data_IF_963403344259
#
_entry.id   IF_963403344259
#
_cell.length_a   1.000
_cell.length_b   1.000
_cell.length_c   1.000
_cell.angle_alpha   90.00
_cell.angle_beta   90.00
_cell.angle_gamma   90.00
#
_symmetry.space_group_name_H-M   'P 1'
#
loop_
_entity.id
_entity.type
_entity.pdbx_description
1 polymer ?
#
# COMPACT_ATOMS: atom_id res chain seq x y z
N UNK A 1 -10.81 3.75 21.03
CA UNK A 1 -12.05 3.25 21.38
C UNK A 1 -11.93 2.05 21.79
N UNK A 2 -13.04 1.35 22.76
CA UNK A 2 -12.97 0.25 23.40
C UNK A 2 -13.72 -0.79 21.94
N UNK A 3 -13.36 -2.44 21.94
CA UNK A 3 -13.87 -3.03 21.12
C UNK A 3 -15.64 -3.01 20.94
N UNK A 4 -16.02 -3.31 21.96
CA UNK A 4 -17.73 -2.93 22.50
C UNK A 4 -18.31 -2.07 21.88
N UNK A 5 -17.11 -0.81 21.42
CA UNK A 5 -17.74 0.95 21.28
C UNK A 5 -17.86 0.54 19.50
N UNK A 6 -16.87 -0.31 18.42
CA UNK A 6 -16.75 -0.55 17.52
C UNK A 6 -18.02 -1.13 17.15
N UNK A 7 -17.86 -2.09 18.04
CA UNK A 7 -18.77 -3.15 17.46
C UNK A 7 -20.33 -2.28 17.37
N UNK A 8 -20.91 -1.22 18.49
CA UNK A 8 -21.85 -0.74 18.45
C UNK A 8 -21.84 0.37 17.41
N UNK A 9 -20.65 0.86 16.95
CA UNK A 9 -20.48 1.94 15.50
C UNK A 9 -21.17 1.35 14.68
N UNK A 10 -20.68 -0.16 14.37
CA UNK A 10 -21.04 -0.68 13.18
C UNK A 10 -22.14 -1.37 12.93
N UNK A 11 -22.88 -1.52 14.03
CA UNK A 11 -24.66 -1.82 14.42
C UNK A 11 -25.31 -0.56 14.09
N UNK A 12 -24.62 0.66 14.42
CA UNK A 12 -25.25 2.28 13.99
C UNK A 12 -25.16 2.37 12.50
N UNK A 13 -24.35 1.94 11.37
CA UNK A 13 -24.60 2.46 10.37
C UNK A 13 -25.55 1.77 9.60
N UNK A 14 -25.83 2.30 8.54
CA UNK A 14 -26.56 1.74 7.02
C UNK A 14 -25.79 0.84 6.36
N UNK A 15 -26.30 0.14 5.65
CA UNK A 15 -25.93 -0.59 4.72
C UNK A 15 -24.96 0.07 4.04
N UNK A 16 -25.35 1.52 3.19
CA UNK A 16 -24.92 2.33 2.31
C UNK A 16 -23.86 2.62 3.02
N UNK A 17 -23.58 3.05 3.98
CA UNK A 17 -22.52 4.02 4.84
C UNK A 17 -21.27 2.32 4.80
N UNK A 18 -22.00 1.16 5.68
CA UNK A 18 -20.98 0.06 5.59
C UNK A 18 -19.89 -0.27 4.25
N UNK A 19 -20.62 -0.08 2.92
CA UNK A 19 -20.46 -0.20 2.17
C UNK A 19 -19.43 1.21 1.58
N UNK A 20 -19.92 2.08 1.89
CA UNK A 20 -19.09 3.18 1.27
C UNK A 20 -17.83 2.95 2.33
N UNK A 21 -17.56 2.49 3.37
CA UNK A 21 -16.06 2.59 4.12
C UNK A 21 -15.60 1.68 3.53
N UNK A 22 -15.92 0.70 2.70
CA UNK A 22 -14.88 -0.29 1.75
C UNK A 22 -14.29 0.51 0.71
N UNK A 23 -14.52 1.64 0.18
CA UNK A 23 -14.19 2.45 -0.87
C UNK A 23 -12.96 2.88 -0.78
N UNK A 24 -11.82 3.30 -2.18
CA UNK A 24 -10.77 4.02 -2.31
C UNK A 24 -11.03 4.43 -2.93
N UNK A 25 -10.94 6.44 -3.00
CA UNK A 25 -10.72 7.27 -4.29
C UNK A 25 -9.58 7.68 -3.81
N UNK A 26 -9.20 8.55 -5.40
CA UNK A 26 -8.17 9.64 -5.53
C UNK A 26 -8.36 10.69 -5.05
N UNK A 27 -7.13 11.17 -4.69
CA UNK A 27 -7.04 12.62 -4.23
C UNK A 27 -7.80 13.51 -4.70
N UNK A 28 -7.50 13.66 -6.39
CA UNK A 28 -8.31 14.06 -7.46
C UNK A 28 -9.94 14.39 -7.43
N UNK A 29 -10.29 13.59 -6.60
CA UNK A 29 -11.72 13.54 -6.22
C UNK A 29 -12.49 14.95 -5.00
N UNK A 30 -11.31 15.31 -4.55
CA UNK A 30 -11.41 15.55 -3.23
C UNK A 30 -10.96 17.35 -3.47
N UNK A 31 -9.78 17.78 -4.53
CA UNK A 31 -9.16 18.84 -4.89
C UNK A 31 -9.88 19.94 -5.44
N UNK A 32 -10.07 21.06 -5.02
CA UNK A 32 -10.67 22.33 -5.31
C UNK A 32 -9.89 22.61 -6.32
N UNK A 33 -8.51 22.27 -7.04
CA UNK A 33 -7.42 22.49 -7.77
C UNK A 33 -7.83 21.37 -8.80
N UNK A 34 -8.95 21.77 -9.74
CA UNK A 34 -9.26 20.84 -10.63
C UNK A 34 -7.94 20.26 -11.40
N UNK A 35 -7.29 19.46 -11.22
CA UNK A 35 -6.68 18.80 -12.01
C UNK A 35 -7.95 17.63 -13.37
N UNK A 36 -8.54 17.95 -14.40
CA UNK A 36 -9.62 17.53 -14.73
C UNK A 36 -9.34 16.27 -14.48
N UNK A 37 -10.35 15.38 -14.03
CA UNK A 37 -10.86 14.25 -14.23
C UNK A 37 -10.39 13.48 -15.16
N UNK A 38 -9.63 12.49 -15.77
CA UNK A 38 -9.21 12.53 -17.08
C UNK A 38 -8.90 10.89 -16.73
N UNK A 39 -8.96 10.04 -17.93
CA UNK A 39 -8.93 8.59 -18.20
C UNK A 39 -9.62 7.88 -17.21
N UNK A 40 -9.47 6.43 -16.74
CA UNK A 40 -10.43 5.64 -15.85
C UNK A 40 -11.21 6.67 -14.84
N UNK A 41 -10.78 8.04 -14.31
CA UNK A 41 -11.34 8.55 -13.01
C UNK A 41 -12.71 9.25 -13.87
N UNK A 42 -12.97 9.48 -15.12
CA UNK A 42 -13.85 10.38 -15.59
C UNK A 42 -15.44 9.06 -16.10
N UNK A 43 -14.43 7.86 -16.11
CA UNK A 43 -15.34 6.63 -16.47
C UNK A 43 -16.28 6.54 -14.59
N UNK A 44 -15.71 6.45 -13.84
CA UNK A 44 -16.39 5.74 -12.73
C UNK A 44 -17.67 6.49 -12.13
N UNK A 45 -18.33 7.20 -12.70
CA UNK A 45 -19.77 8.11 -12.49
C UNK A 45 -20.07 8.24 -11.37
N UNK A 46 -19.44 8.91 -10.44
CA UNK A 46 -19.80 8.48 -8.90
C UNK A 46 -20.65 9.84 -8.33
N UNK A 47 -21.31 9.13 -7.73
CA UNK A 47 -22.44 10.42 -6.88
C UNK A 47 -21.60 11.00 -5.83
N UNK A 48 -22.14 12.49 -5.54
CA UNK A 48 -21.19 13.21 -4.62
C UNK A 48 -21.54 12.55 -2.99
N UNK A 49 -22.40 11.95 -2.90
CA UNK A 49 -22.74 11.30 -1.54
C UNK A 49 -21.37 10.35 -1.35
N UNK A 50 -21.55 9.30 -2.99
CA UNK A 50 -20.33 8.12 -2.73
C UNK A 50 -18.67 8.85 -1.99
N UNK A 51 -18.25 9.87 -3.01
CA UNK A 51 -17.30 10.70 -2.59
C UNK A 51 -17.24 11.07 -1.26
N UNK A 52 -18.51 11.96 -1.13
CA UNK A 52 -18.07 12.23 0.37
C UNK A 52 -18.11 11.12 1.44
N UNK A 53 -18.68 10.17 1.43
CA UNK A 53 -18.27 9.11 2.56
C UNK A 53 -18.01 7.82 2.74
N UNK A 54 -16.98 8.03 0.91
CA UNK A 54 -15.79 6.51 0.80
C UNK A 54 -14.52 6.54 1.92
N UNK A 55 -14.94 5.56 2.17
CA UNK A 55 -13.89 5.23 4.18
C UNK A 55 -12.36 5.86 3.73
N UNK A 56 -11.46 6.06 2.57
CA UNK A 56 -10.70 5.91 2.10
C UNK A 56 -10.05 6.46 1.27
N UNK A 57 -8.89 7.18 1.15
CA UNK A 57 -8.05 8.53 0.65
C UNK A 57 -6.98 7.86 -0.04
N UNK A 58 -6.54 8.09 -1.58
CA UNK A 58 -5.12 7.57 -1.96
C UNK A 58 -4.78 9.23 -2.71
N UNK A 59 -3.33 9.09 -2.25
CA UNK A 59 -2.65 10.15 -2.58
C UNK A 59 -2.80 11.71 -2.18
N UNK A 60 -3.46 12.29 -1.16
CA UNK A 60 -3.92 13.23 -0.37
C UNK A 60 -2.77 13.13 0.31
N UNK A 61 -1.66 14.33 0.21
CA UNK A 61 -0.21 14.68 1.10
C UNK A 61 -0.35 16.32 1.40
N UNK A 62 0.26 16.66 2.58
CA UNK A 62 0.81 17.87 2.62
C UNK A 62 -0.40 18.04 3.72
N UNK A 63 0.54 19.07 5.24
CA UNK A 63 -0.54 18.72 6.23
C UNK A 63 -1.15 19.99 6.65
N UNK A 64 -1.50 20.97 5.70
CA UNK A 64 -3.00 21.50 5.17
C UNK A 64 -3.71 21.24 4.72
N UNK A 65 -3.58 20.56 3.18
CA UNK A 65 -4.27 19.72 2.40
C UNK A 65 -5.48 18.71 3.25
N UNK A 66 -4.41 17.20 4.11
CA UNK A 66 -5.27 16.50 4.75
C UNK A 66 -5.81 17.04 5.53
N UNK A 67 -5.70 17.85 6.52
CA UNK A 67 -6.40 18.65 7.70
C UNK A 67 -7.99 19.21 6.64
N UNK A 68 -7.91 19.39 5.46
CA UNK A 68 -8.98 19.98 4.88
C UNK A 68 -9.71 19.19 4.45
N UNK A 69 -9.29 18.09 3.69
CA UNK A 69 -9.86 16.78 3.20
C UNK A 69 -10.72 16.23 4.41
N UNK A 70 -9.77 15.56 5.51
CA UNK A 70 -10.25 15.05 6.54
C UNK A 70 -11.67 15.96 7.49
N UNK A 71 -11.38 17.26 7.61
CA UNK A 71 -12.59 17.98 8.23
C UNK A 71 -14.02 18.18 7.32
N UNK A 72 -13.66 18.35 6.09
CA UNK A 72 -14.68 17.88 5.22
C UNK A 72 -15.42 16.70 4.70
N UNK A 73 -14.65 15.72 4.70
CA UNK A 73 -15.44 14.43 5.23
C UNK A 73 -15.79 14.29 5.80
N UNK A 74 -15.29 14.86 7.52
CA UNK A 74 -16.20 14.52 8.87
C UNK A 74 -17.75 15.25 8.95
N UNK A 75 -17.27 16.34 8.39
CA UNK A 75 -18.54 17.09 8.74
C UNK A 75 -20.03 16.63 7.49
N UNK A 76 -19.18 15.86 6.62
CA UNK A 76 -20.47 14.88 5.50
C UNK A 76 -21.14 13.66 6.32
N UNK A 77 -19.94 12.87 7.06
CA UNK A 77 -20.46 11.58 7.50
C UNK A 77 -21.07 11.67 9.05
N UNK A 78 -21.95 11.21 9.12
CA UNK A 78 -23.21 11.33 10.09
C UNK A 78 -23.05 10.90 11.24
N UNK A 79 -22.16 9.60 11.43
CA UNK A 79 -21.24 8.67 12.30
C UNK A 79 -19.41 9.34 12.80
N UNK A 80 -19.56 10.40 12.40
CA UNK A 80 -18.10 11.20 12.36
C UNK A 80 -16.83 9.94 12.42
N UNK A 81 -16.96 9.72 11.51
CA UNK A 81 -15.74 8.32 11.15
C UNK A 81 -14.98 9.22 10.43
N UNK A 82 -13.46 9.44 10.69
CA UNK A 82 -12.41 9.90 10.23
C UNK A 82 -12.04 8.77 8.58
N UNK A 83 -11.84 9.34 7.47
CA UNK A 83 -11.29 8.77 6.49
C UNK A 83 -9.59 8.34 6.71
N UNK A 84 -9.40 7.39 6.02
CA UNK A 84 -8.18 6.76 5.86
C UNK A 84 -7.18 7.60 4.79
N UNK A 85 -6.20 8.14 4.96
CA UNK A 85 -5.29 9.08 4.20
C UNK A 85 -3.93 8.17 3.63
N UNK A 86 -4.07 7.73 2.55
CA UNK A 86 -2.97 6.69 2.21
C UNK A 86 -1.92 7.24 0.55
N UNK A 87 -0.58 6.59 0.53
CA UNK A 87 0.03 6.98 -0.53
C UNK A 87 1.06 5.62 -0.63
N UNK A 88 1.56 5.61 -1.87
CA UNK A 88 2.68 4.73 -2.25
C UNK A 88 4.11 5.30 -1.66
N UNK A 89 4.36 4.94 -1.05
CA UNK A 89 5.94 5.19 -0.37
C UNK A 89 6.89 4.28 -0.37
N UNK A 90 7.72 3.96 -1.26
CA UNK A 90 8.03 3.04 -1.86
C UNK A 90 9.95 2.87 -1.11
N UNK A 91 10.37 4.05 -0.98
CA UNK A 91 11.85 4.39 -1.34
C UNK A 91 11.87 6.02 -0.64
N UNK A 92 11.01 5.91 -0.07
CA UNK A 92 11.44 7.37 0.80
C UNK A 92 9.39 8.25 0.02
N UNK A 93 9.50 9.61 1.15
CA UNK A 93 8.69 10.61 0.63
C UNK A 93 9.20 11.68 0.00
N UNK A 94 9.46 12.51 0.39
CA UNK A 94 9.99 13.69 -0.30
C UNK A 94 11.94 13.50 -0.06
N UNK A 95 12.25 13.20 0.62
CA UNK A 95 13.56 12.37 0.94
C UNK A 95 13.48 11.51 0.26
N UNK A 96 14.51 10.94 -0.96
CA UNK A 96 14.48 10.04 -1.81
C UNK A 96 15.63 9.24 -1.69
N UNK A 97 15.63 8.19 -0.98
CA UNK A 97 16.52 6.91 -1.05
C UNK A 97 16.59 6.01 -2.11
N UNK A 98 17.48 5.30 -2.20
CA UNK A 98 17.87 4.16 -3.16
C UNK A 98 16.79 3.47 -3.36
N UNK A 99 16.03 2.69 -4.76
CA UNK A 99 15.11 1.86 -4.85
C UNK A 99 15.39 0.62 -4.32
N UNK A 100 14.25 0.23 -4.10
CA UNK A 100 14.09 -1.30 -3.20
C UNK A 100 15.39 -2.35 -3.59
N UNK A 101 15.37 -2.66 -5.12
CA UNK A 101 16.58 -3.14 -5.58
C UNK A 101 18.05 -3.01 -4.93
N UNK A 102 18.59 -1.70 -5.10
CA UNK A 102 19.70 -1.37 -4.52
C UNK A 102 19.59 -1.49 -3.22
N UNK A 103 18.58 -0.99 -2.12
CA UNK A 103 18.25 -1.55 -0.86
C UNK A 103 18.70 -2.84 -0.35
N UNK A 104 18.58 -3.91 -1.25
CA UNK A 104 18.48 -5.39 -0.93
C UNK A 104 20.19 -5.88 -1.07
N UNK A 105 20.71 -4.76 -2.78
CA UNK A 105 21.79 -4.75 -2.49
C UNK A 105 23.03 -4.33 -1.15
N UNK A 106 22.58 -3.38 -0.41
CA UNK A 106 23.34 -3.49 0.12
C UNK A 106 23.35 -4.56 1.91
N UNK A 107 22.39 -5.07 2.18
CA UNK A 107 22.66 -6.27 3.07
C UNK A 107 22.16 -6.12 4.66
N UNK A 108 21.64 -4.48 4.65
CA UNK A 108 22.03 -3.77 5.45
C UNK A 108 20.25 -3.88 6.54
N UNK A 109 20.06 -4.58 7.19
CA UNK A 109 18.38 -4.71 7.74
C UNK A 109 18.23 -3.16 8.28
N UNK A 110 19.37 -2.82 9.12
CA UNK A 110 19.23 -1.24 10.06
C UNK A 110 19.46 -0.22 9.12
N UNK A 111 19.84 -0.29 7.80
CA UNK A 111 20.26 0.82 6.85
C UNK A 111 18.39 0.77 6.26
N UNK A 112 17.78 0.07 5.98
CA UNK A 112 16.23 -0.40 5.41
C UNK A 112 15.50 0.11 7.05
N UNK A 113 15.69 -0.53 7.81
CA UNK A 113 15.18 0.39 8.74
C UNK A 113 14.56 1.84 8.80
N UNK A 114 15.66 2.20 8.65
CA UNK A 114 16.29 3.46 9.35
C UNK A 114 15.83 4.54 7.79
N UNK A 115 15.80 3.91 6.12
CA UNK A 115 14.95 4.49 5.78
C UNK A 115 13.63 4.63 5.64
N UNK A 116 12.53 3.47 6.28
CA UNK A 116 11.18 3.23 6.22
C UNK A 116 10.63 4.24 7.61
N UNK A 117 11.76 4.32 8.63
CA UNK A 117 11.43 5.39 9.26
C UNK A 117 11.47 6.59 9.24
N UNK A 118 12.56 6.97 8.34
CA UNK A 118 12.78 8.41 7.84
C UNK A 118 11.37 8.85 6.96
N UNK A 119 10.98 7.71 5.91
CA UNK A 119 9.97 7.82 4.49
C UNK A 119 8.45 8.14 5.65
N UNK A 120 8.45 7.33 6.58
CA UNK A 120 7.19 7.58 7.44
C UNK A 120 7.02 8.76 8.84
N UNK A 121 7.89 8.86 8.85
CA UNK A 121 8.13 10.51 10.04
C UNK A 121 8.07 11.64 8.47
N UNK A 122 8.58 12.13 7.56
CA UNK A 122 7.81 13.05 6.10
C UNK A 122 6.46 12.67 6.04
N UNK A 123 5.69 11.56 5.66
CA UNK A 123 4.45 10.89 5.28
C UNK A 123 3.79 11.13 6.50
N UNK A 124 4.31 11.11 7.95
CA UNK A 124 3.02 11.44 9.14
C UNK A 124 2.90 12.69 8.92
N UNK A 125 3.95 13.99 9.58
CA UNK A 125 4.00 15.21 8.75
C UNK A 125 3.39 15.64 8.31
N UNK A 126 3.19 15.11 7.13
CA UNK A 126 2.27 15.53 6.07
C UNK A 126 0.61 15.25 6.24
N UNK A 127 0.40 14.52 7.12
CA UNK A 127 -0.78 13.92 7.26
C UNK A 127 -1.23 12.62 6.92
N UNK A 128 -0.65 11.83 6.13
CA UNK A 128 -0.61 10.24 5.56
C UNK A 128 -0.80 9.35 6.80
N UNK A 129 -1.88 8.54 6.80
CA UNK A 129 -1.70 7.08 7.81
C UNK A 129 -1.40 6.02 7.45
N UNK A 130 -1.01 5.57 5.94
CA UNK A 130 -0.75 4.45 5.69
C UNK A 130 0.09 4.76 4.33
N UNK A 131 1.33 3.93 4.27
CA UNK A 131 2.12 3.29 3.11
C UNK A 131 1.68 1.89 2.40
N UNK A 132 1.61 2.18 1.18
CA UNK A 132 1.57 1.36 0.18
C UNK A 132 3.16 0.45 0.26
N UNK A 133 3.45 0.55 1.17
CA UNK A 133 5.19 -0.54 1.29
C UNK A 133 5.12 -1.21 2.55
N UNK A 134 5.96 -2.34 2.61
CA UNK A 134 6.85 -2.81 1.54
C UNK A 134 6.68 -3.80 0.25
N UNK A 135 6.66 -3.00 -0.69
CA UNK A 135 6.50 -4.36 -2.03
C UNK A 135 7.76 -5.51 -1.25
N UNK A 136 6.92 -6.25 -1.50
CA UNK A 136 7.83 -8.12 -1.57
C UNK A 136 7.90 -8.90 -2.25
N UNK A 137 7.66 -8.53 -3.42
CA UNK A 137 7.52 -9.61 -4.65
C UNK A 137 8.96 -9.98 -4.80
N UNK A 138 8.83 -11.47 -4.66
CA UNK A 138 10.69 -11.95 -4.95
C UNK A 138 10.67 -12.04 -6.59
N UNK A 139 11.33 -11.35 -7.00
CA UNK A 139 11.56 -11.16 -8.47
C UNK A 139 12.39 -12.30 -9.19
N UNK A 140 12.26 -12.98 -10.18
CA UNK A 140 13.17 -14.15 -10.79
C UNK A 140 13.20 -13.89 -12.06
N UNK A 141 12.57 -13.04 -13.24
CA UNK A 141 12.70 -12.54 -14.20
C UNK A 141 13.39 -10.99 -14.27
N UNK A 142 14.28 -10.66 -14.32
CA UNK A 142 14.59 -9.28 -14.91
C UNK A 142 13.99 -8.53 -15.74
N UNK A 143 13.33 -9.18 -16.50
CA UNK A 143 12.52 -8.19 -17.60
C UNK A 143 11.18 -7.64 -17.12
N UNK A 144 10.70 -8.07 -15.75
CA UNK A 144 9.94 -7.44 -15.21
C UNK A 144 9.88 -6.00 -14.86
N UNK A 145 8.35 -5.35 -15.39
CA UNK A 145 8.74 -3.91 -15.27
C UNK A 145 9.17 -3.19 -13.94
N UNK A 146 8.35 -4.27 -13.12
CA UNK A 146 8.66 -3.67 -11.69
C UNK A 146 9.68 -4.01 -10.51
N UNK A 147 10.66 -4.88 -11.36
CA UNK A 147 11.95 -5.22 -10.87
C UNK A 147 12.68 -4.04 -9.79
N UNK A 148 12.87 -2.45 -9.67
CA UNK A 148 12.80 -1.61 -9.39
C UNK A 148 12.56 -1.73 -8.17
N UNK A 149 11.35 -1.99 -7.54
CA UNK A 149 10.32 -2.08 -6.48
C UNK A 149 11.04 -2.89 -5.48
N UNK A 150 11.24 -4.23 -5.91
CA UNK A 150 11.79 -5.48 -5.17
C UNK A 150 13.07 -5.01 -4.55
N UNK A 151 13.31 -6.22 -3.36
CA UNK A 151 14.65 -6.10 -2.91
C UNK A 151 15.65 -7.43 -3.79
N UNK A 152 14.89 -7.86 -4.24
CA UNK A 152 15.65 -9.03 -5.44
C UNK A 152 14.84 -10.90 -5.15
N UNK A 153 15.48 -11.14 -5.65
CA UNK A 153 15.39 -12.81 -5.55
C UNK A 153 16.21 -13.81 -4.51
N UNK A 154 16.65 -13.12 -3.43
CA UNK A 154 16.71 -13.98 -2.03
C UNK A 154 15.61 -13.90 -1.44
N UNK A 155 14.75 -15.32 -1.17
CA UNK A 155 13.53 -14.99 0.02
C UNK A 155 14.02 -14.79 1.39
N UNK A 156 15.15 -15.32 1.80
CA UNK A 156 15.71 -14.70 3.05
C UNK A 156 15.92 -13.31 3.13
N UNK A 157 17.10 -12.92 2.44
CA UNK A 157 17.38 -11.57 2.28
C UNK A 157 15.75 -10.65 2.36
N UNK A 158 15.12 -11.26 1.19
CA UNK A 158 13.28 -10.19 0.78
C UNK A 158 12.68 -10.28 2.28
N UNK A 159 12.64 -11.29 3.19
CA UNK A 159 11.71 -11.48 4.63
C UNK A 159 12.35 -10.81 5.32
N UNK A 160 13.50 -10.93 5.60
CA UNK A 160 14.11 -9.99 6.36
C UNK A 160 14.28 -8.37 6.39
N UNK A 161 14.35 -7.78 5.03
CA UNK A 161 13.93 -6.58 4.63
C UNK A 161 12.71 -5.80 4.57
N UNK A 162 12.08 -6.97 4.71
CA UNK A 162 10.80 -6.85 4.33
C UNK A 162 10.04 -6.38 5.71
N UNK A 163 10.54 -7.15 6.91
CA UNK A 163 10.44 -7.52 8.14
C UNK A 163 10.59 -5.90 9.23
N UNK A 164 12.07 -5.45 8.26
CA UNK A 164 12.67 -4.47 8.68
C UNK A 164 11.86 -2.74 8.39
N UNK A 165 11.20 -2.81 6.55
CA UNK A 165 10.93 -2.20 6.79
C UNK A 165 9.28 -1.50 7.36
N UNK A 166 8.75 -3.04 7.77
CA UNK A 166 7.60 -2.76 8.41
C UNK A 166 7.79 -1.63 9.66
N UNK A 167 8.59 -2.34 10.62
CA UNK A 167 9.43 -1.84 11.48
C UNK A 167 9.87 -0.38 11.47
N UNK A 168 10.38 -0.44 10.99
CA UNK A 168 10.63 1.17 10.79
C UNK A 168 9.54 2.08 10.44
N UNK A 169 8.60 1.59 9.19
CA UNK A 169 7.16 2.27 9.18
C UNK A 169 6.34 2.55 10.51
N UNK A 170 6.18 1.63 10.88
CA UNK A 170 5.06 1.70 12.37
C UNK A 170 5.69 1.69 13.59
N UNK A 171 6.95 1.53 14.01
CA UNK A 171 7.62 1.96 15.11
C UNK A 171 6.85 0.56 16.04
N UNK A 172 6.78 0.61 17.57
CA UNK A 172 6.45 -0.05 18.62
C UNK A 172 4.85 0.07 18.64
N UNK A 173 4.52 0.96 18.55
CA UNK A 173 3.23 1.99 18.79
C UNK A 173 2.64 2.76 18.02
N UNK A 174 1.49 2.32 16.91
CA UNK A 174 1.16 2.89 16.05
C UNK A 174 0.20 4.49 16.67
N UNK A 175 -0.76 4.23 17.82
CA UNK A 175 -1.11 5.04 18.28
C UNK A 175 -0.48 6.26 18.80
N UNK A 176 0.36 6.07 19.70
CA UNK A 176 1.15 7.02 20.88
C UNK A 176 2.50 7.65 19.65
N UNK A 177 2.85 6.87 18.66
CA UNK A 177 3.99 7.82 17.77
C UNK A 177 2.98 8.26 16.40
N UNK A 178 2.91 9.46 16.44
CA UNK A 178 2.25 10.28 15.29
C UNK A 178 2.91 10.11 14.66
N UNK A 179 4.56 9.85 14.36
CA UNK A 179 5.76 10.08 13.34
C UNK A 179 5.67 8.78 12.62
N UNK A 180 4.88 8.07 12.89
CA UNK A 180 4.60 6.61 12.02
C UNK A 180 3.20 6.37 11.17
N UNK A 181 3.18 5.82 10.04
CA UNK A 181 2.09 5.50 9.10
C UNK A 181 2.27 3.56 9.37
N UNK A 182 1.15 2.84 9.20
CA UNK A 182 0.24 1.59 8.56
C UNK A 182 0.89 1.22 7.40
N UNK A 183 2.18 -0.15 7.82
CA UNK A 183 2.50 -0.57 6.20
C UNK A 183 1.28 -1.44 5.88
N UNK A 184 1.77 -1.67 4.51
CA UNK A 184 1.05 -2.37 3.79
C UNK A 184 1.93 -3.20 2.87
N UNK A 185 1.79 -4.43 2.95
CA UNK A 185 2.64 -5.53 2.43
C UNK A 185 2.06 -5.91 1.01
N UNK A 186 2.68 -5.84 0.10
CA UNK A 186 2.10 -5.99 -1.88
C UNK A 186 3.37 -6.90 -2.48
N UNK A 187 2.33 -7.32 -3.61
CA UNK A 187 1.32 -7.67 -3.88
C UNK A 187 1.43 -9.32 -3.59
N UNK A 188 0.07 -9.21 -2.97
CA UNK A 188 -0.57 -10.56 -2.61
C UNK A 188 -1.41 -11.66 -3.64
N UNK A 189 -0.56 -12.56 -4.37
CA UNK A 189 0.86 -13.33 -4.22
C UNK A 189 1.50 -13.43 -5.35
N UNK A 190 2.73 -13.63 -5.31
CA UNK A 190 3.73 -13.88 -6.90
C UNK A 190 3.54 -13.64 -7.73
N UNK A 191 3.28 -12.07 -7.36
CA UNK A 191 3.62 -11.20 -8.80
C UNK A 191 5.07 -11.02 -9.32
N UNK A 192 6.22 -11.33 -8.57
CA UNK A 192 7.27 -11.17 -9.28
C UNK A 192 6.87 -12.67 -10.28
N UNK A 193 6.97 -13.53 -9.70
CA UNK A 193 6.79 -14.79 -10.25
C UNK A 193 6.16 -14.75 -12.28
N UNK A 194 5.20 -13.70 -12.41
CA UNK A 194 4.97 -13.52 -13.73
C UNK A 194 6.02 -14.41 -15.41
N UNK A 195 5.08 -15.15 -15.93
CA UNK A 195 5.74 -15.69 -16.89
C UNK A 195 6.25 -15.01 -18.05
N UNK A 196 7.48 -15.09 -18.16
CA UNK A 196 8.82 -14.42 -18.91
C UNK A 196 8.37 -12.85 -18.96
N UNK A 197 8.22 -12.29 -17.27
CA UNK A 197 8.22 -11.10 -16.70
C UNK A 197 7.19 -10.47 -17.30
N UNK A 198 5.92 -10.76 -17.53
CA UNK A 198 4.87 -10.07 -18.44
C UNK A 198 4.11 -9.41 -17.05
N UNK A 199 3.97 -8.15 -17.09
CA UNK A 199 3.27 -7.50 -15.64
C UNK A 199 1.85 -7.72 -15.85
N UNK A 200 1.15 -7.95 -15.22
CA UNK A 200 -0.54 -8.55 -14.84
C UNK A 200 -0.94 -9.95 -15.10
N UNK A 201 0.31 -11.29 -15.77
CA UNK A 201 0.19 -11.76 -16.13
C UNK A 201 0.06 -12.96 -15.60
N UNK A 202 -0.26 -14.59 -16.31
CA UNK A 202 -0.26 -15.73 -15.55
C UNK A 202 1.32 -15.85 -15.06
N UNK A 203 0.74 -16.46 -13.68
CA UNK A 203 2.19 -17.21 -12.72
C UNK A 203 1.05 -18.79 -12.73
N UNK A 204 2.43 -19.57 -13.29
CA UNK A 204 1.97 -20.99 -13.01
C UNK A 204 3.22 -21.61 -12.41
N UNK A 205 3.20 -21.76 -11.61
CA UNK A 205 4.28 -22.72 -9.99
C UNK A 205 3.45 -23.28 -9.23
N UNK A 206 3.93 -24.36 -8.98
CA UNK A 206 3.79 -25.57 -7.67
C UNK A 206 3.20 -24.90 -6.65
N UNK A 207 2.65 -24.93 -6.10
CA UNK A 207 2.21 -24.80 -4.05
C UNK A 207 3.26 -24.87 -3.71
N UNK A 208 4.11 -25.94 -3.82
CA UNK A 208 5.46 -25.73 -3.12
C UNK A 208 6.48 -24.98 -2.95
N UNK A 209 6.55 -24.60 -4.75
CA UNK A 209 7.39 -23.08 -5.24
C UNK A 209 7.03 -22.13 -4.65
N UNK A 210 5.91 -21.54 -4.61
CA UNK A 210 4.97 -20.54 -4.13
C UNK A 210 5.18 -20.76 -2.52
N UNK A 211 5.46 -21.68 -2.20
CA UNK A 211 5.50 -21.46 0.09
C UNK A 211 6.54 -21.30 0.06
N UNK A 212 7.86 -22.03 -0.50
CA UNK A 212 9.01 -22.31 -0.21
C UNK A 212 9.65 -20.81 -0.52
N UNK A 213 9.44 -19.86 -1.90
CA UNK A 213 9.94 -18.83 -2.31
C UNK A 213 9.20 -17.37 -2.56
N UNK A 214 8.17 -17.50 -2.63
CA UNK A 214 7.38 -16.15 -2.68
C UNK A 214 6.54 -15.65 -1.36
N UNK A 215 5.67 -16.84 -0.78
CA UNK A 215 4.92 -16.66 0.63
C UNK A 215 5.89 -16.13 1.63
N UNK A 216 7.16 -16.64 1.98
CA UNK A 216 7.82 -16.10 3.17
C UNK A 216 8.34 -14.82 3.32
N UNK A 217 8.26 -13.93 2.22
CA UNK A 217 8.47 -12.44 2.48
C UNK A 217 7.00 -11.77 3.26
N UNK A 218 6.27 -12.54 2.62
CA UNK A 218 4.60 -11.33 3.23
C UNK A 218 4.35 -11.72 4.54
N UNK A 219 4.48 -13.32 4.55
CA UNK A 219 4.35 -13.67 6.13
C UNK A 219 5.52 -13.15 6.98
N UNK A 220 6.83 -12.97 6.72
CA UNK A 220 7.89 -12.06 7.22
C UNK A 220 7.17 -10.25 7.64
N UNK A 221 6.66 -9.79 6.49
CA UNK A 221 6.35 -8.49 6.96
C UNK A 221 4.80 -8.42 7.93
N UNK A 222 4.13 -9.59 7.85
CA UNK A 222 3.41 -9.72 8.31
C UNK A 222 3.25 -10.31 10.11
N UNK A 223 4.67 -10.73 9.97
CA UNK A 223 5.02 -11.37 11.54
C UNK A 223 5.44 -9.46 12.24
N UNK A 224 6.39 -9.22 11.59
CA UNK A 224 6.56 -7.75 12.02
C UNK A 224 5.57 -6.99 12.15
N UNK A 225 4.19 -7.17 12.29
CA UNK A 225 2.74 -6.51 12.64
C UNK A 225 2.45 -5.49 11.89
N UNK A 226 2.56 -5.59 10.16
CA UNK A 226 1.90 -5.31 9.02
C UNK A 226 0.24 -5.11 9.15
N UNK A 227 -0.30 -4.17 9.13
CA UNK A 227 -1.41 -3.70 9.02
C UNK A 227 -2.70 -3.93 8.21
N UNK A 228 -1.65 -3.65 6.56
CA UNK A 228 -2.44 -4.03 5.57
C UNK A 228 -1.48 -5.04 4.55
N UNK A 229 -2.50 -5.71 4.11
CA UNK A 229 -2.02 -6.56 2.67
C UNK A 229 -2.58 -6.17 1.41
N UNK A 230 -1.93 -5.44 0.20
CA UNK A 230 -2.77 -5.74 -0.72
C UNK A 230 -2.38 -6.58 -1.22
N UNK A 231 -3.63 -6.88 -2.89
CA UNK A 231 -3.91 -7.69 -4.06
C UNK A 231 -2.74 -7.86 -4.93
N UNK A 232 -2.86 -8.80 -5.57
CA UNK A 232 -2.18 -8.61 -6.87
C UNK A 232 -3.05 -8.81 -8.04
N UNK A 233 -2.34 -8.58 -9.20
CA UNK A 233 -2.93 -8.20 -10.39
C UNK A 233 -3.21 -9.84 -11.13
N UNK A 234 -1.97 -10.28 -10.90
CA UNK A 234 -1.66 -11.91 -11.55
C UNK A 234 -2.74 -13.13 -10.94
N UNK A 235 -3.08 -13.76 -11.61
CA UNK A 235 -3.05 -15.12 -11.56
C UNK A 235 -2.53 -15.97 -10.68
N UNK A 236 -3.06 -17.12 -9.50
CA UNK A 236 -2.51 -18.02 -9.35
C UNK A 236 -3.11 -19.34 -9.12
N UNK A 237 -2.65 -20.13 -10.10
CA UNK A 237 -3.43 -21.72 -10.43
C UNK A 237 -4.52 -21.02 -11.27
N UNK A 238 -4.49 -20.08 -11.99
CA UNK A 238 -5.46 -19.85 -12.78
C UNK A 238 -6.56 -18.90 -12.43
N UNK A 239 -6.32 -18.31 -11.33
CA UNK A 239 -7.54 -17.58 -10.64
C UNK A 239 -6.77 -16.01 -10.41
N UNK A 240 -7.29 -15.24 -11.04
CA UNK A 240 -6.72 -13.65 -10.43
C UNK A 240 -6.62 -13.66 -8.86
N UNK A 241 -5.85 -12.78 -8.19
CA UNK A 241 -5.25 -13.38 -6.49
C UNK A 241 -6.45 -12.22 -5.98
N UNK A 242 -7.19 -11.13 -6.74
CA UNK A 242 -8.23 -10.38 -5.97
C UNK A 242 -9.06 -11.23 -5.80
N UNK A 243 -9.21 -12.29 -6.80
CA UNK A 243 -10.54 -13.42 -6.59
C UNK A 243 -10.21 -14.60 -6.00
N UNK A 244 -9.09 -14.95 -5.69
CA UNK A 244 -8.69 -16.20 -4.55
C UNK A 244 -9.11 -16.19 -3.35
N UNK A 245 -10.20 -16.91 -2.83
CA UNK A 245 -10.55 -17.34 -1.72
C UNK A 245 -9.34 -17.95 -1.15
N UNK A 246 -8.69 -19.48 -1.41
CA UNK A 246 -7.89 -19.81 -1.00
C UNK A 246 -6.36 -19.16 -0.69
N UNK A 247 -6.04 -17.97 -0.91
CA UNK A 247 -5.14 -17.16 -1.04
C UNK A 247 -5.15 -16.45 0.40
N UNK A 248 -6.48 -15.76 0.49
CA UNK A 248 -6.91 -14.77 1.63
C UNK A 248 -7.52 -15.29 2.70
N UNK A 249 -8.50 -16.58 2.76
CA UNK A 249 -8.99 -17.39 3.76
C UNK A 249 -7.97 -18.09 3.94
N UNK A 250 -8.00 -19.17 3.21
CA UNK A 250 -7.24 -20.04 4.08
C UNK A 250 -5.49 -19.98 4.35
N UNK A 251 -4.83 -19.61 2.79
CA UNK A 251 -3.31 -19.04 3.26
C UNK A 251 -3.34 -17.73 4.59
N UNK A 252 -3.46 -16.61 4.05
CA UNK A 252 -3.45 -15.25 4.57
C UNK A 252 -4.34 -15.13 6.00
N UNK A 253 -5.38 -15.61 6.47
CA UNK A 253 -5.97 -15.68 7.50
C UNK A 253 -5.69 -16.52 8.29
N UNK A 254 -6.08 -18.04 7.88
CA UNK A 254 -6.15 -18.98 8.90
C UNK A 254 -4.26 -19.47 8.93
N UNK A 255 -3.79 -19.34 7.84
CA UNK A 255 -2.52 -20.24 8.08
C UNK A 255 -1.86 -19.32 8.55
N UNK A 256 -2.07 -17.74 8.19
CA UNK A 256 -0.41 -16.61 8.59
C UNK A 256 -1.20 -15.71 9.74
N UNK A 257 -2.68 -16.44 9.81
CA UNK A 257 -3.23 -15.74 11.49
C UNK A 257 -3.70 -14.02 11.14
N UNK A 258 -3.38 -13.60 9.95
CA UNK A 258 -3.97 -11.93 9.54
C UNK A 258 -4.54 -11.56 9.68
N UNK A 259 -5.09 -10.46 10.52
CA UNK A 259 -6.11 -10.32 11.21
C UNK A 259 -6.71 -8.41 10.38
N UNK A 260 -5.30 -8.38 9.53
CA UNK A 260 -5.67 -6.47 9.56
C UNK A 260 -6.54 -6.19 7.86
N UNK A 261 -6.49 -5.53 7.27
CA UNK A 261 -7.27 -5.22 6.19
C UNK A 261 -6.20 -5.28 4.75
N UNK A 262 -7.24 -5.91 4.05
CA UNK A 262 -6.81 -6.30 2.86
C UNK A 262 -7.40 -5.12 2.31
N UNK A 263 -6.67 -4.58 1.04
CA UNK A 263 -7.18 -3.55 0.15
C UNK A 263 -6.38 -4.44 -1.17
N UNK A 264 -7.30 -4.19 -2.41
CA UNK A 264 -7.36 -4.37 -3.83
C UNK A 264 -6.13 -3.83 -4.54
N UNK A 265 -5.60 -4.01 -5.09
CA UNK A 265 -4.66 -3.28 -6.09
C UNK A 265 -5.86 -2.21 -7.26
N UNK A 266 -4.95 -1.28 -7.76
CA UNK A 266 -5.59 -0.38 -8.61
C UNK A 266 -6.47 -1.20 -9.54
N UNK A 267 -7.83 -1.07 -9.77
CA UNK A 267 -8.99 -1.58 -10.30
C UNK A 267 -8.69 -2.90 -10.43
N UNK A 268 -8.07 -3.69 -9.55
CA UNK A 268 -7.81 -5.13 -9.39
C UNK A 268 -9.30 -5.95 -9.14
N UNK A 269 -10.30 -5.23 -8.77
CA UNK A 269 -11.92 -6.38 -8.67
C UNK A 269 -12.34 -6.04 -9.84
N UNK A 270 -12.31 -4.89 -10.77
CA UNK A 270 -12.65 -5.12 -12.37
C UNK A 270 -12.09 -5.54 -13.36
N UNK A 271 -10.84 -6.18 -13.09
CA UNK A 271 -9.86 -6.38 -13.88
C UNK A 271 -10.65 -8.26 -14.03
N UNK A 272 -11.10 -8.56 -12.76
CA UNK A 272 -11.88 -10.55 -12.81
C UNK A 272 -12.44 -10.62 -14.23
N UNK A 273 -12.76 -9.60 -14.54
CA UNK A 273 -13.71 -9.77 -16.15
C UNK A 273 -12.73 -9.90 -17.21
N UNK A 274 -11.63 -9.07 -17.09
CA UNK A 274 -10.94 -9.22 -18.73
C UNK A 274 -9.59 -11.03 -18.43
N UNK A 275 -9.76 -10.89 -16.90
CA UNK A 275 -9.19 -12.64 -16.52
C UNK A 275 -10.05 -13.83 -16.83
N UNK A 276 -11.14 -13.23 -17.31
CA UNK A 276 -12.77 -14.43 -17.72
C UNK A 276 -13.28 -15.35 -16.19
N UNK A 277 -12.47 -14.66 -15.36
CA UNK A 277 -13.04 -15.41 -14.17
C UNK A 277 -14.83 -14.72 -13.66
N UNK A 278 -14.72 -13.83 -14.11
CA UNK A 278 -16.33 -12.68 -13.50
C UNK A 278 -16.90 -12.13 -15.08
N UNK A 279 -18.27 -12.96 -15.65
CA UNK A 279 -18.70 -11.66 -16.37
C UNK A 279 -18.68 -10.56 -16.43
N UNK A 280 -19.64 -9.91 -15.19
CA UNK A 280 -19.60 -8.21 -15.00
C UNK A 280 -19.06 -7.96 -13.53
N UNK A 281 -19.07 -6.36 -13.42
CA UNK A 281 -18.66 -6.32 -12.37
C UNK A 281 -19.75 -6.63 -11.29
N UNK A 282 -20.64 -7.08 -11.16
CA UNK A 282 -21.37 -7.76 -9.93
C UNK A 282 -20.96 -8.99 -9.90
N UNK A 283 -20.55 -10.18 -10.62
CA UNK A 283 -20.25 -11.05 -10.11
C UNK A 283 -18.56 -10.76 -9.46
N UNK A 284 -17.67 -9.79 -10.30
CA UNK A 284 -16.31 -8.99 -9.85
C UNK A 284 -16.82 -8.84 -8.40
N UNK A 285 -17.79 -7.90 -8.16
CA UNK A 285 -17.98 -7.69 -7.04
C UNK A 285 -18.17 -9.04 -5.74
N UNK A 286 -18.68 -9.64 -5.63
CA UNK A 286 -19.19 -11.11 -5.28
C UNK A 286 -18.14 -11.86 -5.09
N UNK A 287 -17.41 -12.08 -6.09
CA UNK A 287 -15.89 -12.65 -6.07
C UNK A 287 -14.73 -12.08 -4.92
N UNK A 288 -14.72 -10.90 -5.00
CA UNK A 288 -13.55 -10.20 -4.28
C UNK A 288 -14.14 -10.21 -2.88
N UNK A 289 -15.14 -9.73 -2.47
CA UNK A 289 -16.13 -9.76 -0.93
C UNK A 289 -15.91 -11.05 -0.16
N UNK A 290 -16.22 -12.35 -1.33
CA UNK A 290 -15.99 -13.71 -0.73
C UNK A 290 -14.98 -13.95 -0.36
N UNK A 291 -13.54 -13.49 -1.47
CA UNK A 291 -12.34 -13.94 -1.07
C UNK A 291 -11.69 -13.36 -0.05
N UNK A 292 -12.15 -12.18 0.40
CA UNK A 292 -12.21 -11.43 1.81
C UNK A 292 -11.27 -10.33 1.47
N UNK A 293 -11.20 -9.64 0.33
CA UNK A 293 -10.97 -7.78 -0.05
C UNK A 293 -12.31 -7.08 0.57
N UNK A 294 -11.42 -5.97 1.84
CA UNK A 294 -11.94 -5.21 2.35
C UNK A 294 -12.22 -4.04 1.87
N UNK A 295 -11.46 -3.63 1.39
CA UNK A 295 -11.09 -2.25 0.44
C UNK A 295 -11.20 -2.36 -1.05
N UNK A 296 -11.87 -1.83 -1.78
CA UNK A 296 -11.84 -1.83 -3.24
C UNK A 296 -11.00 0.08 -3.67
N UNK A 297 -9.98 -0.22 -4.21
CA UNK A 297 -9.62 0.65 -4.91
C UNK A 297 -9.69 1.01 -6.51
N UNK A 298 -10.45 2.34 -6.38
CA UNK A 298 -10.29 3.08 -7.93
C UNK A 298 -11.61 2.09 -8.82
N UNK A 299 -12.27 1.38 -8.12
CA UNK A 299 -13.33 1.18 -8.77
C UNK A 299 -14.82 0.84 -8.22
N UNK A 300 -15.85 0.87 -9.08
CA UNK A 300 -17.27 1.00 -7.87
C UNK A 300 -17.66 -0.48 -8.10
N UNK A 301 -17.37 -1.20 -7.86
CA UNK A 301 -17.65 -2.78 -8.13
C UNK A 301 -18.51 -3.24 -6.36
N UNK A 302 -18.17 -2.49 -5.57
CA UNK A 302 -18.62 -2.54 -4.22
C UNK A 302 -20.23 -1.99 -4.36
N UNK A 303 -20.10 -0.71 -4.25
CA UNK A 303 -20.98 0.68 -4.20
C UNK A 303 -22.01 0.39 -5.22
N UNK A 304 -22.07 -0.26 -6.29
CA UNK A 304 -22.98 -0.07 -7.73
C UNK A 304 -23.54 -1.68 -6.97
N UNK A 305 -22.93 -2.80 -6.45
CA UNK A 305 -23.36 -3.99 -6.59
C UNK A 305 -23.82 -4.57 -5.29
N UNK A 306 -22.86 -4.83 -4.10
CA UNK A 306 -22.72 -5.04 -3.04
C UNK A 306 -24.38 -5.23 -2.35
N UNK A 307 -24.99 -4.03 -2.09
CA UNK A 307 -26.43 -4.00 -1.94
C UNK A 307 -27.19 -5.15 -2.59
N UNK A 308 -27.38 -5.41 -3.46
CA UNK A 308 -28.17 -6.00 -4.58
C UNK A 308 -27.76 -7.30 -4.33
N UNK A 309 -26.58 -7.70 -4.17
CA UNK A 309 -26.29 -9.18 -3.96
C UNK A 309 -26.69 -9.49 -2.50
N UNK A 310 -26.84 -8.73 -1.61
CA UNK A 310 -27.10 -9.08 -0.04
C UNK A 310 -28.59 -9.22 -0.13
N UNK A 311 -29.36 -8.21 -1.49
CA UNK A 311 -30.67 -8.43 -1.34
C UNK A 311 -31.36 -9.73 -1.91
N UNK A 312 -30.26 -9.82 -2.83
CA UNK A 312 -30.69 -11.17 -3.57
C UNK A 312 -29.75 -12.93 -2.47
N UNK A 313 -29.66 -12.48 -1.54
CA UNK A 313 -28.97 -13.73 -0.77
C UNK A 313 -27.59 -14.03 -1.37
N UNK A 314 -26.95 -13.52 -2.35
CA UNK A 314 -25.89 -14.21 -2.56
C UNK A 314 -24.37 -14.24 -1.89
N UNK A 315 -24.72 -13.33 -1.31
CA UNK A 315 -23.68 -12.62 0.41
C UNK A 315 -24.34 -12.64 1.24
N UNK A 316 -23.73 -13.08 2.24
CA UNK A 316 -24.12 -12.67 3.60
C UNK A 316 -23.64 -11.04 4.51
N UNK A 317 -24.21 -10.22 4.99
CA UNK A 317 -23.67 -8.97 5.67
C UNK A 317 -22.87 -9.19 6.38
N UNK A 318 -22.66 -10.54 7.16
CA UNK A 318 -21.17 -10.46 8.02
C UNK A 318 -20.10 -10.12 7.34
N UNK A 319 -20.05 -10.94 5.76
CA UNK A 319 -19.07 -10.05 4.93
C UNK A 319 -18.81 -8.93 4.94
N UNK A 320 -19.71 -7.81 5.13
CA UNK A 320 -19.56 -6.56 4.84
C UNK A 320 -19.26 -6.16 5.94
N UNK A 321 -20.00 -6.37 7.74
CA UNK A 321 -19.51 -6.34 8.56
C UNK A 321 -18.08 -6.63 9.75
N UNK A 322 -17.84 -7.77 8.59
CA UNK A 322 -16.02 -8.26 9.15
C UNK A 322 -15.37 -7.20 8.11
N UNK A 323 -15.51 -6.67 7.25
CA UNK A 323 -14.74 -6.07 6.21
C UNK A 323 -14.23 -4.25 6.66
N UNK A 324 -15.72 -3.72 7.21
CA UNK A 324 -15.88 -2.93 8.08
C UNK A 324 -15.47 -2.77 8.89
N UNK A 325 -15.39 -3.82 10.21
CA UNK A 325 -14.91 -4.14 11.28
C UNK A 325 -13.14 -3.88 11.25
N UNK A 326 -12.80 -4.26 10.55
CA UNK A 326 -11.33 -4.48 10.14
C UNK A 326 -10.75 -3.06 9.97
N UNK A 327 -11.25 -2.20 9.15
CA UNK A 327 -10.92 -0.61 8.70
C UNK A 327 -11.63 0.06 9.79
N UNK A 328 -12.24 -0.23 10.97
CA UNK A 328 -12.62 0.83 12.04
C UNK A 328 -11.31 0.29 13.27
N UNK A 329 -10.98 -1.02 13.27
CA UNK A 329 -10.15 -1.65 13.70
C UNK A 329 -8.61 -0.29 13.40
N UNK A 330 -8.44 -0.73 12.40
CA UNK A 330 -7.34 0.24 11.97
C UNK A 330 -7.42 1.79 12.17
N UNK A 331 -8.56 2.17 11.77
CA UNK A 331 -8.77 3.98 12.09
C UNK A 331 -8.50 3.96 13.99
N UNK A 332 -8.85 3.24 14.53
CA UNK A 332 -8.80 3.12 16.11
C UNK A 332 -7.37 2.91 16.59
N UNK A 333 -6.30 2.19 16.01
CA UNK A 333 -4.94 1.24 16.25
C UNK A 333 -4.16 3.04 15.48
N UNK A 334 -4.52 3.56 14.53
CA UNK A 334 -4.02 4.73 13.98
C UNK A 334 -3.92 5.83 15.30
N UNK A 335 -5.68 5.63 16.32
CA UNK A 335 -5.77 6.50 17.39
C UNK A 335 -6.28 7.55 16.23
N UNK A 336 -7.34 7.77 15.37
CA UNK A 336 -8.30 8.85 14.57
C UNK A 336 -9.26 9.11 14.96
N UNK A 337 -9.98 8.13 16.27
CA UNK A 337 -11.36 8.74 16.66
C UNK A 337 -10.84 9.60 17.50
N UNK A 338 -9.67 9.66 18.14
CA UNK A 338 -9.36 10.50 19.08
C UNK A 338 -8.64 11.47 18.43
N UNK A 339 -7.82 11.75 17.34
CA UNK A 339 -7.51 12.85 17.16
C UNK A 339 -7.46 12.32 15.21
N UNK A 340 -8.23 13.02 14.40
CA UNK A 340 -8.11 12.66 13.13
C UNK A 340 -7.48 13.37 12.48
N UNK A 341 -6.79 14.53 13.36
CA UNK A 341 -5.73 15.08 12.40
C UNK A 341 -4.19 14.31 12.62
N UNK A 342 -4.15 13.51 13.17
CA UNK A 342 -3.03 12.58 13.31
C UNK A 342 -2.02 13.23 12.47
N UNK A 343 -0.50 13.61 12.79
CA UNK A 343 0.60 13.75 12.63
C UNK A 343 0.66 14.63 11.63
N UNK A 344 -0.69 15.05 10.77
CA UNK A 344 -0.89 16.63 10.18
C UNK A 344 0.17 17.71 10.98
N UNK A 345 1.12 18.39 10.54
CA UNK A 345 1.46 19.53 11.23
C UNK A 345 2.21 20.17 10.43
N UNK A 346 2.02 21.59 9.89
CA UNK A 346 2.53 22.57 9.20
C UNK A 346 4.04 22.82 9.82
N UNK A 347 4.21 23.33 10.78
CA UNK A 347 5.41 23.65 11.31
C UNK A 347 6.41 22.17 11.23
N UNK A 348 5.89 21.31 11.91
CA UNK A 348 6.73 20.09 11.52
C UNK A 348 7.50 19.53 10.37
N UNK A 349 5.76 20.07 9.21
CA UNK A 349 6.62 19.37 7.99
C UNK A 349 7.42 20.30 7.28
N UNK A 350 7.46 21.57 7.55
CA UNK A 350 8.62 22.21 6.80
C UNK A 350 9.80 22.33 7.31
N UNK A 351 10.16 21.71 8.59
CA UNK A 351 11.20 21.37 9.75
C UNK A 351 11.57 20.27 9.06
N UNK A 352 10.79 19.35 9.13
CA UNK A 352 11.28 17.59 9.02
C UNK A 352 11.46 17.15 7.78
N UNK A 353 10.92 17.81 6.63
CA UNK A 353 11.13 17.21 5.48
C UNK A 353 12.11 17.64 4.43
N UNK A 354 13.18 16.85 3.95
CA UNK A 354 14.04 17.28 3.02
C UNK A 354 15.45 17.50 4.46
N UNK A 355 15.04 17.06 5.45
CA UNK A 355 16.41 18.27 6.44
C UNK A 355 17.41 17.78 6.10
N UNK A 356 18.27 18.21 6.25
CA UNK A 356 20.03 18.20 6.40
C UNK A 356 20.20 16.52 6.90
N UNK A 357 20.17 16.27 8.19
CA UNK A 357 20.03 15.11 8.55
C UNK A 357 19.10 14.01 7.71
N UNK A 358 18.11 14.23 7.29
CA UNK A 358 17.54 12.78 6.16
C UNK A 358 18.36 12.71 5.31
N UNK A 359 18.69 13.75 4.27
CA UNK A 359 19.92 13.83 3.15
C UNK A 359 21.07 13.47 3.48
N UNK A 360 21.82 13.44 4.18
CA UNK A 360 22.96 13.21 4.60
C UNK A 360 22.95 11.19 4.95
N UNK A 361 21.52 10.91 5.85
CA UNK A 361 21.46 9.37 5.91
C UNK A 361 21.17 8.71 4.28
N UNK A 362 20.18 8.98 3.34
CA UNK A 362 20.00 8.94 2.01
C UNK A 362 20.97 8.61 1.25
N UNK A 363 22.20 9.99 1.35
CA UNK A 363 23.32 9.80 1.09
C UNK A 363 24.25 8.19 1.31
N UNK A 364 24.10 8.52 2.66
CA UNK A 364 24.97 7.00 3.15
C UNK A 364 24.53 5.69 2.42
N UNK A 365 23.16 5.77 3.04
CA UNK A 365 22.25 4.33 2.43
C UNK A 365 22.54 4.30 0.77
N UNK A 366 22.87 5.44 0.01
CA UNK A 366 23.38 5.28 -1.70
C UNK A 366 24.60 5.08 -1.15
N UNK A 367 25.43 5.01 -0.44
CA UNK A 367 27.20 4.78 -0.82
C UNK A 367 27.10 3.24 -0.20
N UNK A 368 26.26 2.78 0.48
CA UNK A 368 26.60 1.45 0.66
C UNK A 368 25.83 0.18 -0.46
N UNK A 369 25.29 1.31 -1.52
CA UNK A 369 24.05 0.58 -2.10
C UNK A 369 25.15 0.48 -3.59
N UNK A 370 26.07 0.98 -3.27
CA UNK A 370 27.06 0.15 -4.56
C UNK A 370 27.57 -0.78 -4.67
N UNK A 371 27.75 -1.33 -5.92
CA UNK A 371 28.53 -2.78 -5.73
C UNK A 371 29.95 -2.82 -6.89
N UNK A 372 31.03 -3.07 -5.81
CA UNK A 372 31.82 -3.10 -7.03
C UNK A 372 32.30 -4.17 -7.50
N UNK A 373 31.59 -4.53 -9.26
CA UNK A 373 31.74 -5.83 -9.82
C UNK A 373 33.52 -5.97 -10.31
N UNK A 374 34.25 -5.02 -10.38
CA UNK A 374 35.69 -4.78 -10.98
C UNK A 374 36.21 -3.87 -10.83
N UNK A 375 37.59 -4.26 -10.25
CA UNK A 375 38.18 -2.81 -10.51
C UNK A 375 39.67 -3.32 -10.87
N UNK A 376 40.42 -2.71 -12.01
CA UNK A 376 41.93 -2.74 -12.96
C UNK A 376 42.59 -1.79 -12.04
N UNK A 377 42.39 -2.04 -10.59
CA UNK A 377 43.36 -0.48 -9.95
C UNK A 377 43.08 0.76 -10.37
N UNK A 378 42.07 1.05 -10.98
CA UNK A 378 41.91 2.84 -11.33
C UNK A 378 41.10 2.99 -9.76
N UNK A 379 40.30 2.43 -9.85
CA UNK A 379 39.95 3.10 -8.26
C UNK A 379 40.51 2.77 -6.68
N UNK A 380 40.63 3.26 -5.86
CA UNK A 380 39.90 4.62 -5.54
C UNK A 380 40.86 5.36 -6.17
N UNK A 381 40.23 6.60 -7.08
CA UNK A 381 40.61 8.15 -7.76
C UNK A 381 41.78 8.41 -6.95
N UNK A 382 43.10 9.41 -7.48
CA UNK A 382 43.16 10.19 -6.31
C UNK A 382 42.70 11.61 -6.36
N UNK A 383 43.05 12.33 -5.72
CA UNK A 383 42.61 13.58 -5.66
C UNK A 383 43.06 14.54 -7.05
N UNK A 384 44.16 13.99 -7.84
CA UNK A 384 44.97 15.08 -8.93
C UNK A 384 44.19 14.41 -10.24
N UNK A 385 43.73 13.57 -10.20
CA UNK A 385 43.13 12.77 -11.46
C UNK A 385 41.59 13.67 -12.31
N UNK A 386 41.70 13.57 -13.11
CA UNK A 386 40.60 14.32 -14.02
C UNK A 386 39.52 13.56 -14.59
N UNK A 387 38.29 14.03 -13.97
CA UNK A 387 36.99 12.73 -13.73
C UNK A 387 36.43 13.39 -15.15
N UNK A 388 35.67 12.86 -16.35
CA UNK A 388 34.89 13.18 -16.96
C UNK A 388 33.44 12.35 -16.50
N UNK A 389 32.37 13.01 -16.47
CA UNK A 389 31.12 12.25 -16.08
C UNK A 389 30.46 12.54 -17.62
N UNK A 390 30.17 11.63 -18.06
CA UNK A 390 29.50 11.66 -19.21
C UNK A 390 27.80 10.57 -19.30
N UNK A 391 27.30 10.60 -20.24
CA UNK A 391 25.84 10.32 -20.36
C UNK A 391 24.66 11.12 -20.13
N UNK A 392 23.59 10.58 -20.91
CA UNK A 392 22.35 11.54 -20.35
C UNK A 392 22.19 12.21 -19.51
N UNK A 393 21.87 10.80 -18.11
CA UNK A 393 21.68 11.52 -16.85
C UNK A 393 23.01 12.15 -16.14
N UNK A 394 23.97 12.79 -16.86
CA UNK A 394 24.95 13.23 -16.13
C UNK A 394 24.84 14.42 -15.67
N UNK A 395 23.71 15.35 -15.85
CA UNK A 395 23.23 16.34 -15.39
C UNK A 395 21.54 16.66 -15.13
N UNK A 396 20.86 15.07 -15.13
CA UNK A 396 19.93 15.16 -14.62
C UNK A 396 19.33 15.52 -13.61
N UNK A 397 18.59 16.31 -13.29
CA UNK A 397 18.21 16.40 -11.79
C UNK A 397 16.38 16.08 -11.43
N UNK A 398 16.02 15.29 -12.50
CA UNK A 398 14.59 13.88 -12.35
C UNK A 398 14.76 13.46 -11.99
N UNK A 399 14.76 13.21 -10.74
CA UNK A 399 14.79 12.09 -9.33
C UNK A 399 13.27 11.30 -9.19
N UNK A 400 12.51 12.33 -9.62
CA UNK A 400 11.34 11.88 -9.23
C UNK A 400 10.41 12.37 -10.52
N UNK A 401 9.72 10.97 -11.30
CA UNK A 401 8.83 11.40 -12.15
C UNK A 401 7.55 11.48 -11.71
#
# INVERSE_FOLDING_TARGET
>A
MKENQLIQLVEEMTIDEKINQLLQLAAAFYSDKAEEKTGPMSELGLSQETIDTAGTTLGVSGANEAKRVQKEYMQNHRLNIPTLLMADIIHGFRTIFPIPLALGSTWDEAAVEKMAEISAKEAAVSGLHVTFSPMVDLVRDPRWGRVMESTGEDPLLNSRLAAAMVRGYQGENLKEDNWRVAACVKHFAAYGGALAGRDYNTVDMSERQLREMYLPGYKAGIDAGAKLVMTSFNTVDGIPATGNQWLFRDVLRNEFGFEGVVISDWGAIKELIPHGVAKDEKQAAELAIKAGVDIEMMTTCYPDYLKELLEEGRIAETLIDEAVMRILKLKNELGLFENPYRGADEQAEAEVILSKEHREIAKKIAQKSMVLLKNENILPFTPQEKIALVGPGAQSQDILG
#
